data_IF_789359703157
#
_entry.id   IF_789359703157
#
_cell.length_a   1.000
_cell.length_b   1.000
_cell.length_c   1.000
_cell.angle_alpha   90.00
_cell.angle_beta   90.00
_cell.angle_gamma   90.00
#
_symmetry.space_group_name_H-M   'P 1'
#
loop_
_entity.id
_entity.type
_entity.pdbx_description
1 polymer ?
#
# COMPACT_ATOMS: atom_id res chain seq x y z
N UNK A 1 -28.31 3.56 19.34
CA UNK A 1 -27.05 2.75 18.17
C UNK A 1 -26.16 3.66 17.85
N UNK A 2 -24.75 3.36 18.36
CA UNK A 2 -23.92 4.44 18.20
C UNK A 2 -23.61 3.61 16.78
N UNK A 3 -23.55 4.82 15.80
CA UNK A 3 -22.71 4.61 14.16
C UNK A 3 -21.35 4.08 14.57
N UNK A 4 -20.91 3.01 14.06
CA UNK A 4 -19.53 2.92 14.15
C UNK A 4 -19.02 3.86 13.60
N UNK A 5 -17.98 4.38 13.97
CA UNK A 5 -17.03 5.05 13.09
C UNK A 5 -15.99 4.80 12.55
N UNK A 6 -15.29 3.73 13.08
CA UNK A 6 -13.83 3.66 12.99
C UNK A 6 -14.06 3.31 11.43
N UNK A 7 -12.61 3.86 11.09
CA UNK A 7 -11.72 4.02 9.45
C UNK A 7 -11.81 3.00 8.53
N UNK A 8 -11.54 3.33 7.63
CA UNK A 8 -11.14 2.06 6.69
C UNK A 8 -9.55 2.16 6.18
N UNK A 9 -8.84 0.91 6.18
CA UNK A 9 -7.98 1.22 5.43
C UNK A 9 -7.91 0.65 3.68
N UNK A 10 -7.10 1.85 3.40
CA UNK A 10 -7.07 1.62 2.12
C UNK A 10 -5.76 1.61 1.62
N UNK A 11 -5.25 0.48 0.98
CA UNK A 11 -3.89 0.24 0.67
C UNK A 11 -4.05 1.11 -0.97
N UNK A 12 -2.72 1.65 -1.13
CA UNK A 12 -3.01 2.53 -2.86
C UNK A 12 -1.83 2.47 -2.93
N UNK A 13 -0.68 1.98 -4.15
CA UNK A 13 -0.05 1.71 -4.69
C UNK A 13 0.35 2.78 -6.29
N UNK A 14 -1.35 3.25 -6.85
CA UNK A 14 -1.37 4.44 -7.49
C UNK A 14 -1.66 3.16 -9.25
N UNK A 15 -1.60 2.30 -9.01
CA UNK A 15 -2.11 1.05 -9.96
C UNK A 15 -3.44 1.40 -10.23
N UNK A 16 -4.11 0.68 -11.41
CA UNK A 16 -5.75 0.53 -11.79
C UNK A 16 -6.39 -0.07 -10.27
N UNK A 17 -5.69 -1.17 -10.28
CA UNK A 17 -6.62 -2.32 -9.20
C UNK A 17 -6.69 -1.25 -7.81
N UNK A 18 -5.86 -0.38 -7.33
CA UNK A 18 -5.66 0.01 -6.29
C UNK A 18 -6.90 1.15 -6.66
N UNK A 19 -6.91 1.86 -7.10
CA UNK A 19 -7.68 2.88 -8.07
C UNK A 19 -9.54 2.71 -7.63
N UNK A 20 -9.35 1.15 -8.27
CA UNK A 20 -10.54 0.30 -8.04
C UNK A 20 -11.21 0.30 -6.73
N UNK A 21 -10.14 -0.83 -5.98
CA UNK A 21 -10.03 -0.84 -4.68
C UNK A 21 -10.69 1.06 -3.80
N UNK A 22 -9.91 2.14 -4.01
CA UNK A 22 -10.55 3.32 -3.37
C UNK A 22 -11.64 3.43 -3.88
N UNK A 23 -12.49 3.37 -5.30
CA UNK A 23 -13.69 3.73 -5.50
C UNK A 23 -14.49 2.72 -5.16
N UNK A 24 -13.94 1.16 -4.65
CA UNK A 24 -15.05 0.76 -4.01
C UNK A 24 -15.49 1.26 -2.50
N UNK A 25 -13.86 1.41 -1.79
CA UNK A 25 -13.96 1.53 -0.53
C UNK A 25 -15.08 3.18 -0.14
N UNK A 26 -14.80 4.18 -1.17
CA UNK A 26 -15.55 5.24 -1.02
C UNK A 26 -16.90 5.27 -0.99
N UNK A 27 -17.79 3.72 -1.94
CA UNK A 27 -18.72 3.73 -2.30
C UNK A 27 -19.42 3.46 -0.78
N UNK A 28 -18.67 1.99 -0.19
CA UNK A 28 -19.20 0.53 0.56
C UNK A 28 -19.07 1.35 2.02
N UNK A 29 -18.17 2.07 2.48
CA UNK A 29 -17.78 2.96 3.54
C UNK A 29 -18.12 4.09 3.73
N UNK A 30 -19.21 4.48 3.29
CA UNK A 30 -20.00 5.82 3.48
C UNK A 30 -20.05 6.33 4.83
N UNK A 31 -20.01 7.80 4.91
CA UNK A 31 -20.09 8.21 6.25
C UNK A 31 -18.36 7.90 6.83
N UNK A 32 -18.19 6.79 7.13
CA UNK A 32 -16.73 6.40 7.58
C UNK A 32 -15.00 7.39 6.85
N UNK A 33 -13.81 7.75 7.55
CA UNK A 33 -12.69 7.95 7.59
C UNK A 33 -12.04 7.28 6.52
N UNK A 34 -11.43 7.24 5.34
CA UNK A 34 -10.53 6.56 4.66
C UNK A 34 -9.19 6.88 5.24
N UNK A 35 -8.66 6.03 5.58
CA UNK A 35 -7.07 6.00 5.86
C UNK A 35 -5.94 5.11 4.33
N UNK A 36 -6.03 6.73 3.67
CA UNK A 36 -5.46 5.90 1.89
C UNK A 36 -3.75 5.66 2.70
N UNK A 37 -3.28 4.55 2.30
CA UNK A 37 -1.99 3.97 2.87
C UNK A 37 -1.20 3.80 1.99
N UNK A 38 -0.36 4.48 1.51
CA UNK A 38 1.13 4.07 0.40
C UNK A 38 2.07 3.12 2.06
N UNK A 39 3.06 2.22 1.36
CA UNK A 39 4.03 1.53 1.99
C UNK A 39 5.34 1.72 1.22
N UNK A 40 6.19 2.16 1.87
CA UNK A 40 7.60 2.46 0.97
C UNK A 40 8.65 1.51 1.60
N UNK A 41 9.30 0.60 0.64
CA UNK A 41 10.82 -0.16 1.53
C UNK A 41 11.64 0.80 2.02
N UNK A 42 11.99 0.87 3.21
CA UNK A 42 12.90 1.84 3.94
C UNK A 42 14.92 0.81 3.55
N UNK A 43 15.39 1.06 3.40
CA UNK A 43 16.69 0.63 3.11
C UNK A 43 16.51 -0.29 1.91
N UNK A 44 16.15 0.22 0.85
CA UNK A 44 16.36 0.00 -0.61
C UNK A 44 17.60 -0.12 -1.20
N UNK A 45 18.08 0.60 -0.82
CA UNK A 45 19.93 1.20 -1.48
C UNK A 45 20.57 -0.35 -1.27
N UNK A 46 20.32 -0.78 0.02
CA UNK A 46 21.26 -1.85 0.36
C UNK A 46 20.64 -3.56 -0.38
N UNK A 47 18.96 -3.43 -0.61
CA UNK A 47 18.57 -4.49 -1.54
C UNK A 47 18.95 -4.23 -2.84
N UNK A 48 19.39 -3.09 -3.60
CA UNK A 48 19.38 -2.69 -4.47
C UNK A 48 20.88 -3.20 -5.25
N UNK A 49 22.15 -2.84 -3.98
CA UNK A 49 23.83 -3.06 -4.27
C UNK A 49 23.66 -4.56 -4.46
N UNK A 50 24.52 -4.48 -5.81
CA UNK A 50 24.68 -6.10 -6.67
C UNK A 50 25.40 -7.19 -5.55
N UNK A 51 24.94 -8.03 -4.46
CA UNK A 51 25.69 -8.95 -3.79
C UNK A 51 25.98 -9.98 -4.88
N UNK A 52 27.18 -9.43 -5.92
CA UNK A 52 28.42 -10.20 -6.50
C UNK A 52 29.16 -10.58 -5.96
N UNK A 53 28.76 -11.58 -5.20
CA UNK A 53 29.97 -12.39 -4.83
C UNK A 53 29.99 -13.71 -6.30
N UNK A 54 30.13 -12.96 -7.47
CA UNK A 54 31.24 -13.35 -8.57
C UNK A 54 32.38 -13.45 -8.89
N UNK A 55 33.43 -13.96 -8.56
CA UNK A 55 34.84 -13.74 -8.73
C UNK A 55 35.80 -13.09 -7.68
N UNK A 56 35.46 -12.91 -6.28
CA UNK A 56 36.20 -12.23 -5.16
C UNK A 56 35.74 -10.75 -5.18
N UNK A 57 35.55 -10.00 -5.34
CA UNK A 57 35.06 -8.53 -5.11
C UNK A 57 33.98 -8.87 -4.11
N UNK A 58 34.69 -7.81 -3.17
CA UNK A 58 34.29 -7.55 -1.64
C UNK A 58 33.01 -6.46 -2.31
N UNK A 59 31.59 -7.55 -1.24
CA UNK A 59 30.95 -6.35 -1.22
C UNK A 59 31.07 -5.32 -0.97
N UNK A 60 30.96 -4.25 -1.40
CA UNK A 60 30.82 -2.33 -1.36
C UNK A 60 29.51 -1.75 -0.60
N UNK A 61 28.98 -1.96 0.58
CA UNK A 61 27.89 -1.37 0.60
C UNK A 61 27.75 0.40 0.39
N UNK A 62 26.54 0.65 0.17
CA UNK A 62 26.44 2.28 -0.41
C UNK A 62 26.54 3.16 0.27
N UNK A 63 27.28 3.83 0.24
CA UNK A 63 27.52 5.20 1.45
C UNK A 63 26.23 5.48 1.85
N UNK A 64 26.19 5.71 3.53
CA UNK A 64 25.21 6.24 4.38
C UNK A 64 24.50 7.09 3.45
N UNK A 65 25.26 8.39 2.70
CA UNK A 65 24.06 9.58 1.93
C UNK A 65 23.20 9.02 1.18
N UNK A 66 23.99 8.01 0.30
CA UNK A 66 23.32 7.61 -0.54
C UNK A 66 22.05 6.59 -0.30
N UNK A 67 21.81 6.08 0.60
CA UNK A 67 20.98 5.25 1.73
C UNK A 67 19.72 6.30 2.47
N UNK A 68 19.82 7.42 2.37
CA UNK A 68 19.25 8.18 2.65
C UNK A 68 18.99 9.05 2.20
N UNK A 69 19.49 9.62 0.68
CA UNK A 69 18.70 9.75 -0.36
C UNK A 69 17.84 9.40 -0.94
N UNK A 70 17.92 7.78 -1.07
CA UNK A 70 16.96 6.95 -1.65
C UNK A 70 16.20 6.73 -0.53
N UNK A 71 16.04 6.56 0.32
CA UNK A 71 15.10 6.29 1.20
C UNK A 71 14.52 7.98 1.67
N UNK A 72 14.88 8.99 1.48
CA UNK A 72 13.91 9.99 1.17
C UNK A 72 13.28 10.36 -0.05
N UNK A 73 13.43 9.66 -1.36
CA UNK A 73 12.96 9.93 -2.09
C UNK A 73 11.75 9.00 -2.24
N UNK A 74 12.12 7.67 -1.79
CA UNK A 74 10.70 6.60 -1.70
C UNK A 74 9.80 6.99 -0.80
N UNK A 75 10.40 7.77 0.23
CA UNK A 75 9.48 8.55 1.34
C UNK A 75 8.34 9.27 0.82
N UNK A 76 9.13 10.55 0.23
CA UNK A 76 8.50 11.67 -0.87
C UNK A 76 7.38 11.26 -1.82
N UNK A 77 8.09 9.67 -2.71
CA UNK A 77 6.85 9.40 -3.46
C UNK A 77 5.77 8.72 -2.83
N UNK A 78 5.62 7.84 -1.65
CA UNK A 78 4.82 7.52 -1.26
C UNK A 78 4.05 8.69 -0.69
N UNK A 79 4.54 9.35 -0.09
CA UNK A 79 3.40 10.75 0.18
C UNK A 79 2.44 11.04 -1.10
N UNK A 80 3.31 11.54 -2.03
CA UNK A 80 2.99 12.29 -3.06
C UNK A 80 1.75 11.25 -3.29
N UNK A 81 1.81 9.75 -3.37
CA UNK A 81 0.74 8.74 -4.21
C UNK A 81 0.17 8.47 -3.15
N UNK A 82 0.36 8.77 -1.62
CA UNK A 82 -1.19 8.56 -0.92
C UNK A 82 -1.68 9.71 -1.06
N UNK A 83 -1.47 10.95 -0.92
CA UNK A 83 -2.14 12.09 -0.72
C UNK A 83 -2.69 12.32 -2.57
N UNK A 84 -2.38 11.69 -3.47
CA UNK A 84 -2.84 11.75 -4.51
C UNK A 84 -4.38 10.89 -4.87
N UNK A 85 -4.34 9.19 -3.90
CA UNK A 85 -5.22 8.50 -3.55
C UNK A 85 -6.62 9.47 -2.54
N UNK A 86 -6.15 10.04 -1.81
CA UNK A 86 -6.82 10.91 -0.53
C UNK A 86 -7.78 11.56 -1.42
N UNK A 87 -6.75 12.15 -2.18
CA UNK A 87 -7.76 13.44 -2.64
C UNK A 87 -8.67 12.88 -4.02
N UNK A 88 -8.42 11.72 -4.90
CA UNK A 88 -9.14 11.14 -5.53
C UNK A 88 -10.49 10.55 -4.80
N UNK A 89 -10.42 10.03 -3.68
CA UNK A 89 -11.57 9.76 -2.06
C UNK A 89 -12.32 10.59 -2.00
N UNK A 90 -11.79 12.10 -1.76
CA UNK A 90 -12.34 13.27 -1.31
C UNK A 90 -13.25 13.87 -2.64
N UNK A 91 -12.78 13.80 -3.72
CA UNK A 91 -13.62 14.45 -5.08
C UNK A 91 -15.18 13.10 -5.50
N UNK A 92 -14.68 11.83 -4.58
CA UNK A 92 -15.81 10.91 -4.82
C UNK A 92 -16.69 11.29 -3.78
N UNK A 93 -16.40 12.04 -2.56
CA UNK A 93 -17.14 12.00 -1.61
C UNK A 93 -16.98 11.91 -0.53
N UNK A 94 -15.91 10.73 0.03
CA UNK A 94 -15.53 10.48 0.95
C UNK A 94 -14.73 11.54 1.87
N UNK A 95 -14.57 10.79 3.62
CA UNK A 95 -13.64 11.58 4.40
C UNK A 95 -12.63 10.62 3.88
N UNK A 96 -11.07 11.50 3.48
CA UNK A 96 -10.03 10.58 3.51
C UNK A 96 -9.14 11.33 3.79
N UNK A 97 -7.74 10.46 4.51
CA UNK A 97 -6.70 10.68 5.08
C UNK A 97 -5.40 10.22 4.62
N UNK A 98 -4.11 11.23 3.88
CA UNK A 98 -3.56 10.26 3.48
C UNK A 98 -1.82 9.92 4.42
N UNK A 99 -1.87 8.60 4.02
CA UNK A 99 -0.17 7.85 5.29
C UNK A 99 0.22 7.52 4.39
N UNK A 100 1.63 8.07 4.48
CA UNK A 100 2.98 7.13 3.79
C UNK A 100 3.30 6.71 4.98
N UNK A 101 3.93 5.19 4.83
CA UNK A 101 4.92 4.55 5.64
C UNK A 101 5.81 3.47 5.18
N UNK A 102 6.72 3.40 6.11
CA UNK A 102 8.25 2.79 5.95
C UNK A 102 7.41 1.58 6.70
N UNK A 103 8.23 -0.02 5.59
CA UNK A 103 7.84 -1.06 5.96
C UNK A 103 8.72 -1.36 6.76
N UNK A 104 8.40 -2.25 7.79
CA UNK A 104 9.93 -2.14 9.03
C UNK A 104 9.92 -4.19 8.51
N UNK A 105 9.28 -5.01 8.04
CA UNK A 105 9.40 -6.59 7.87
C UNK A 105 8.66 -6.55 6.74
N UNK A 106 7.91 -6.46 6.34
CA UNK A 106 6.50 -6.15 4.78
C UNK A 106 5.47 -5.94 4.70
N UNK A 107 5.29 -5.33 3.78
CA UNK A 107 4.11 -4.54 3.27
C UNK A 107 2.47 -4.66 3.83
N UNK A 108 2.43 -6.06 4.18
CA UNK A 108 1.31 -6.95 4.43
C UNK A 108 1.43 -6.80 6.02
N UNK A 109 2.29 -6.44 6.47
CA UNK A 109 2.11 -7.08 7.93
C UNK A 109 1.81 -5.23 8.54
N UNK A 110 3.07 -4.40 7.93
CA UNK A 110 2.76 -2.75 7.96
C UNK A 110 1.15 -2.15 7.56
N UNK A 111 0.68 -2.93 6.71
CA UNK A 111 -0.48 -2.50 6.75
C UNK A 111 -1.80 -2.88 7.81
N UNK A 112 -1.40 -4.32 8.30
CA UNK A 112 -1.93 -4.79 9.45
C UNK A 112 -1.69 -4.38 10.44
N UNK A 113 -0.72 -3.74 11.10
CA UNK A 113 -0.40 -2.96 12.19
C UNK A 113 -1.17 -1.56 12.05
N UNK A 114 -1.31 -1.04 11.00
CA UNK A 114 -2.09 0.06 11.01
C UNK A 114 -3.31 -0.24 10.79
N UNK A 115 -4.14 -1.19 10.27
CA UNK A 115 -5.94 -1.71 10.49
C UNK A 115 -5.59 -1.86 12.31
N UNK A 116 -4.78 -2.35 12.91
CA UNK A 116 -4.86 -2.56 14.63
C UNK A 116 -4.71 -1.25 14.95
N UNK A 117 -3.78 -0.51 14.90
CA UNK A 117 -3.83 0.87 15.49
C UNK A 117 -4.68 1.80 15.39
N UNK A 118 -4.87 1.97 14.57
CA UNK A 118 -6.40 3.04 14.14
C UNK A 118 -7.53 2.11 14.43
N UNK A 119 -7.74 0.95 14.86
CA UNK A 119 -8.75 0.32 15.12
C UNK A 119 -9.98 -0.20 13.64
N UNK A 120 -8.97 0.28 12.66
CA UNK A 120 -9.84 0.32 12.04
C UNK A 120 -11.19 -1.14 11.45
N UNK A 121 -12.31 -0.82 10.68
CA UNK A 121 -13.51 -1.82 10.50
C UNK A 121 -13.17 -2.61 9.64
N UNK A 122 -12.12 -2.35 8.72
CA UNK A 122 -11.65 -3.27 7.36
C UNK A 122 -10.75 -3.03 6.89
N UNK A 123 -9.83 -3.53 6.03
CA UNK A 123 -8.49 -3.07 5.29
C UNK A 123 -8.95 -3.26 3.66
N UNK A 124 -8.95 -2.29 2.70
CA UNK A 124 -9.09 -2.80 1.51
C UNK A 124 -8.00 -2.64 0.58
N UNK A 125 -8.15 -3.44 -0.74
CA UNK A 125 -6.77 -3.28 -1.35
C UNK A 125 -7.31 -4.23 -2.95
N UNK A 126 -6.92 -3.66 -3.96
CA UNK A 126 -6.73 -4.47 -5.25
C UNK A 126 -6.25 -5.41 -5.13
N UNK A 127 -6.84 -6.36 -6.06
CA UNK A 127 -6.35 -7.81 -6.26
C UNK A 127 -4.76 -7.94 -6.96
N UNK A 128 -4.08 -6.99 -7.24
CA UNK A 128 -2.99 -6.57 -8.20
C UNK A 128 -2.60 -4.92 -7.78
N UNK A 129 -1.07 -5.05 -7.65
CA UNK A 129 -0.71 -4.06 -7.93
C UNK A 129 0.46 -3.91 -9.39
N UNK A 130 1.13 -2.81 -9.09
CA UNK A 130 2.29 -2.65 -10.66
C UNK A 130 2.76 -3.79 -11.20
N UNK A 131 3.11 -5.18 -10.22
CA UNK A 131 3.23 -6.16 -11.36
C UNK A 131 2.56 -6.84 -12.43
N UNK A 132 3.18 -7.22 -13.20
CA UNK A 132 2.64 -7.43 -14.53
C UNK A 132 1.95 -9.32 -14.60
N UNK A 133 2.04 -9.73 -13.46
CA UNK A 133 2.66 -11.58 -13.01
C UNK A 133 0.00 -11.69 -13.21
N UNK A 134 0.12 -12.91 -13.83
CA UNK A 134 -1.29 -13.38 -14.73
C UNK A 134 -1.76 -14.15 -13.15
N UNK A 135 -1.59 -13.38 -11.95
CA UNK A 135 -2.11 -14.54 -10.78
C UNK A 135 -3.54 -13.53 -10.28
N UNK A 136 -4.08 -14.35 -10.18
CA UNK A 136 -5.70 -13.89 -8.93
C UNK A 136 -5.43 -12.57 -8.34
N UNK A 137 -4.37 -12.88 -7.57
CA UNK A 137 -4.17 -12.17 -6.30
C UNK A 137 -2.73 -11.74 -6.73
N UNK A 138 -2.28 -10.40 -5.98
CA UNK A 138 -0.97 -10.23 -5.80
C UNK A 138 -0.06 -10.88 -4.66
N UNK A 139 0.64 -10.46 -4.09
CA UNK A 139 1.66 -11.17 -2.95
C UNK A 139 1.03 -10.55 -2.33
N UNK A 140 1.15 -9.05 -1.64
CA UNK A 140 0.26 -8.22 -0.83
C UNK A 140 -1.04 -8.67 -0.42
N UNK A 141 -2.06 -8.67 -1.51
CA UNK A 141 -3.16 -8.86 -0.73
C UNK A 141 -3.35 -10.55 -0.65
N UNK A 142 -2.48 -11.60 -1.14
CA UNK A 142 -2.87 -12.61 -0.31
C UNK A 142 -2.17 -12.87 1.04
N UNK A 143 -1.13 -12.08 1.37
CA UNK A 143 -0.65 -11.81 2.48
C UNK A 143 -1.51 -11.05 3.59
N UNK A 144 -2.62 -10.41 3.32
CA UNK A 144 -3.19 -9.43 3.94
C UNK A 144 -4.51 -10.43 4.09
N UNK A 145 -4.47 -11.83 3.65
CA UNK A 145 -5.86 -12.84 3.31
C UNK A 145 -5.41 -13.39 4.77
N UNK A 146 -4.09 -13.58 4.25
CA UNK A 146 -3.50 -14.58 5.42
C UNK A 146 -3.16 -13.92 7.25
N UNK A 147 -3.00 -13.10 7.06
CA UNK A 147 -2.53 -12.60 8.58
C UNK A 147 -3.33 -11.40 9.49
N UNK A 148 -4.26 -10.87 8.15
CA UNK A 148 -5.66 -9.79 9.04
C UNK A 148 -6.01 -10.45 9.73
N UNK A 149 -6.42 -9.86 10.84
CA UNK A 149 -7.89 -10.83 11.65
C UNK A 149 -9.18 -9.62 10.84
N UNK A 150 -8.97 -8.41 10.82
CA UNK A 150 -10.10 -7.74 10.14
C UNK A 150 -10.33 -7.99 8.86
N UNK A 151 -11.74 -8.11 8.66
CA UNK A 151 -12.48 -8.19 7.55
C UNK A 151 -11.53 -7.30 6.22
N UNK A 152 -11.22 -8.46 4.91
CA UNK A 152 -10.47 -7.79 4.33
C UNK A 152 -11.17 -8.22 2.54
N UNK A 153 -11.35 -6.97 2.14
CA UNK A 153 -11.90 -7.14 0.78
C UNK A 153 -10.47 -6.58 -0.16
N UNK A 154 -10.61 -7.46 -1.03
CA UNK A 154 -10.24 -7.65 -2.33
C UNK A 154 -11.00 -7.28 -3.32
N UNK A 155 -10.15 -5.79 -4.29
CA UNK A 155 -11.18 -5.82 -4.85
C UNK A 155 -10.50 -5.80 -6.75
N UNK A 156 -11.13 -6.83 -8.17
CA UNK A 156 -10.61 -7.10 -8.75
C UNK A 156 -10.78 -6.05 -9.94
N UNK A 157 -9.86 -5.18 -10.64
CA UNK A 157 -10.08 -4.28 -11.37
C UNK A 157 -10.65 -4.98 -12.40
N UNK A 158 -11.28 -4.24 -13.52
CA UNK A 158 -12.18 -4.87 -14.84
C UNK A 158 -10.57 -5.01 -15.81
N UNK A 159 -10.39 -6.22 -16.50
CA UNK A 159 -9.10 -6.52 -17.26
C UNK A 159 -9.22 -5.34 -18.47
N UNK A 160 -8.10 -4.94 -18.77
CA UNK A 160 -8.32 -3.33 -19.91
C UNK A 160 -8.41 -4.01 -21.08
N UNK A 161 -8.30 -5.04 -21.20
CA UNK A 161 -8.80 -6.07 -22.76
C UNK A 161 -10.31 -6.31 -22.97
N UNK A 162 -11.34 -5.67 -22.30
CA UNK A 162 -12.36 -5.78 -22.37
C UNK A 162 -13.16 -4.49 -22.68
N UNK A 163 -12.81 -3.19 -23.02
CA UNK A 163 -13.23 -1.78 -23.56
C UNK A 163 -12.92 -1.64 -24.92
#
# INVERSE_FOLDING_TARGET
>A
MTEDTRPAVVAFDGSGPAGAALRAAATLFTGRRLLVVSVWEQGLAYALSPMTDIAGVAYVPPPPEEVVRIDRSQRDHAVSVAEAGAQAARELGATAEALAVADEVDIAATIVGLADQHDACAVVIGSRGLGRVKRLFGSTSRALLEQCERPVLVVRAPDADEA
#
